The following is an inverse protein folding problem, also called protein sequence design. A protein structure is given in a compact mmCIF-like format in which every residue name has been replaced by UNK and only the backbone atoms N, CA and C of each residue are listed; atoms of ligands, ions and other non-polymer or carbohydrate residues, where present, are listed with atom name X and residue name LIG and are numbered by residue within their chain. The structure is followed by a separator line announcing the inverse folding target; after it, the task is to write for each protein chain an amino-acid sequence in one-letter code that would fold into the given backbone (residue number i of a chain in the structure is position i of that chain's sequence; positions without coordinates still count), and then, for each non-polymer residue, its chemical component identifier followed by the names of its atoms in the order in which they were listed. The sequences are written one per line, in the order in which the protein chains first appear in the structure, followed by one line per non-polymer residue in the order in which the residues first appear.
data_IF_183999040606
#
_entry.id   IF_183999040606
#
_cell.length_a   1.000
_cell.length_b   1.000
_cell.length_c   1.000
_cell.angle_alpha   90.00
_cell.angle_beta   90.00
_cell.angle_gamma   90.00
#
_symmetry.space_group_name_H-M   'P 1'
#
loop_
_entity.id
_entity.type
_entity.pdbx_description
1 polymer ?
#
# COMPACT_ATOMS: atom_id res chain seq x y z
N UNK A 1 13.64 -0.83 0.19
CA UNK A 1 14.31 -1.25 -1.00
C UNK A 1 15.11 -2.09 -1.68
N UNK A 2 15.19 -2.75 -2.11
CA UNK A 2 15.63 -4.15 -2.66
C UNK A 2 16.57 -4.11 -3.55
N UNK A 3 17.96 -4.04 -3.85
CA UNK A 3 18.78 -4.50 -5.05
C UNK A 3 18.81 -5.75 -5.30
N UNK A 4 19.11 -6.01 -6.47
CA UNK A 4 19.01 -7.56 -7.47
C UNK A 4 19.75 -7.20 -8.40
N UNK A 5 20.74 -8.63 -9.06
CA UNK A 5 20.95 -8.12 -10.56
C UNK A 5 20.17 -9.34 -10.85
N UNK A 6 20.09 -9.47 -12.65
CA UNK A 6 19.40 -10.01 -13.14
C UNK A 6 20.35 -11.52 -14.11
N UNK A 7 19.91 -12.48 -13.83
CA UNK A 7 20.55 -13.91 -14.22
C UNK A 7 21.04 -14.16 -15.06
N UNK A 8 20.60 -13.27 -15.96
CA UNK A 8 21.23 -13.03 -17.73
C UNK A 8 22.20 -12.32 -17.67
N UNK A 9 21.80 -11.46 -17.84
CA UNK A 9 22.80 -10.14 -18.45
C UNK A 9 23.47 -9.25 -16.98
N UNK A 10 23.35 -9.38 -15.66
CA UNK A 10 24.23 -9.23 -14.89
C UNK A 10 23.61 -7.96 -14.43
N UNK A 11 22.95 -7.23 -14.97
CA UNK A 11 22.64 -5.79 -14.47
C UNK A 11 21.98 -5.82 -13.47
N UNK A 12 22.60 -4.72 -12.26
CA UNK A 12 21.54 -4.35 -11.08
C UNK A 12 20.42 -3.66 -11.21
N UNK A 13 19.02 -4.14 -10.23
CA UNK A 13 18.16 -3.82 -10.46
C UNK A 13 17.68 -3.32 -9.28
N UNK A 14 16.90 -2.60 -9.06
CA UNK A 14 16.13 -1.65 -7.98
C UNK A 14 14.54 -2.05 -7.66
N UNK A 15 13.94 -2.64 -6.74
CA UNK A 15 12.85 -2.44 -6.49
C UNK A 15 12.44 -2.01 -5.55
N UNK A 16 11.23 -1.70 -5.42
CA UNK A 16 10.41 -1.66 -4.51
C UNK A 16 9.71 -2.89 -3.68
N UNK A 17 9.77 -2.41 -2.21
CA UNK A 17 9.84 -3.68 -1.17
C UNK A 17 8.12 -4.14 -1.25
N UNK A 18 7.03 -3.21 -1.95
CA UNK A 18 5.83 -4.00 -2.91
C UNK A 18 5.86 -4.57 -3.75
N UNK A 19 7.34 -4.93 -4.24
CA UNK A 19 7.09 -5.55 -5.54
C UNK A 19 7.79 -7.22 -5.02
N UNK A 20 8.09 -7.32 -4.40
CA UNK A 20 9.48 -8.44 -3.22
C UNK A 20 8.02 -9.38 -3.94
N UNK A 21 8.67 -10.70 -4.56
CA UNK A 21 7.80 -11.53 -4.83
C UNK A 21 7.22 -11.71 -6.24
N UNK A 22 6.93 -10.68 -6.78
CA UNK A 22 6.17 -10.52 -8.17
C UNK A 22 7.14 -10.37 -9.20
N UNK A 23 6.71 -10.66 -10.54
CA UNK A 23 7.03 -10.24 -11.83
C UNK A 23 7.97 -9.25 -12.05
N UNK A 24 9.26 -9.16 -12.61
CA UNK A 24 9.92 -7.50 -12.67
C UNK A 24 10.44 -8.29 -14.15
N UNK A 25 10.81 -6.88 -15.17
CA UNK A 25 11.21 -7.48 -16.66
C UNK A 25 12.74 -6.98 -16.21
N UNK A 26 13.54 -7.22 -16.53
CA UNK A 26 15.17 -6.48 -16.50
C UNK A 26 14.84 -5.99 -18.24
N UNK A 27 16.03 -5.06 -18.22
CA UNK A 27 16.15 -3.84 -19.40
C UNK A 27 16.57 -5.12 -21.14
N UNK A 28 17.37 -6.52 -20.51
CA UNK A 28 17.70 -7.41 -21.66
C UNK A 28 16.23 -8.22 -21.83
N UNK A 29 14.83 -7.73 -21.55
CA UNK A 29 13.84 -8.56 -22.10
C UNK A 29 13.40 -9.46 -20.99
N UNK A 30 14.39 -10.21 -20.12
CA UNK A 30 14.22 -11.41 -19.49
C UNK A 30 12.74 -11.37 -18.05
N UNK A 31 12.26 -12.22 -18.08
CA UNK A 31 10.82 -12.23 -16.48
C UNK A 31 11.97 -12.96 -15.67
N UNK A 32 12.22 -11.80 -14.75
CA UNK A 32 12.37 -12.80 -13.74
C UNK A 32 11.62 -12.25 -11.53
N UNK A 33 11.45 -12.78 -11.10
CA UNK A 33 10.93 -12.68 -9.63
C UNK A 33 12.03 -11.97 -9.16
N UNK A 34 11.23 -10.79 -8.10
CA UNK A 34 12.02 -9.60 -7.23
C UNK A 34 11.97 -11.09 -5.92
N UNK A 35 13.30 -11.11 -5.63
CA UNK A 35 13.59 -12.03 -4.13
C UNK A 35 12.56 -11.04 -3.07
N UNK A 36 11.72 -12.56 -2.66
CA UNK A 36 10.77 -11.92 -1.40
C UNK A 36 11.64 -11.53 -0.36
N UNK A 37 11.45 -10.64 0.11
CA UNK A 37 12.36 -10.28 1.47
C UNK A 37 11.22 -11.37 2.19
N UNK A 38 11.94 -12.39 2.77
CA UNK A 38 11.67 -13.34 3.76
C UNK A 38 11.13 -12.37 4.95
N UNK A 39 9.95 -11.99 5.09
CA UNK A 39 8.96 -11.61 6.05
C UNK A 39 9.76 -12.08 7.39
N UNK A 40 10.71 -13.27 7.64
CA UNK A 40 11.38 -13.54 8.53
C UNK A 40 12.30 -12.37 9.63
N UNK A 41 12.14 -11.44 9.48
CA UNK A 41 11.65 -10.14 10.41
C UNK A 41 10.69 -10.39 11.12
N UNK A 42 10.21 -11.65 11.45
CA UNK A 42 9.64 -11.99 12.35
C UNK A 42 9.77 -10.80 13.51
N UNK A 43 8.35 -10.30 13.89
CA UNK A 43 8.58 -9.56 15.28
C UNK A 43 8.97 -10.38 16.26
N UNK A 44 10.31 -10.37 16.40
CA UNK A 44 11.02 -10.80 17.80
C UNK A 44 10.14 -9.84 18.29
N UNK A 45 8.77 -11.16 19.67
CA UNK A 45 8.47 -10.29 20.39
C UNK A 45 9.28 -9.33 21.71
N UNK A 46 9.00 -8.38 21.72
CA UNK A 46 10.13 -7.69 22.74
C UNK A 46 9.57 -8.67 23.73
N UNK A 47 10.70 -9.68 24.06
CA UNK A 47 10.65 -9.90 25.27
C UNK A 47 11.84 -9.16 25.82
N UNK A 48 10.88 -7.83 26.66
CA UNK A 48 11.84 -6.69 27.80
C UNK A 48 12.16 -7.95 28.43
N UNK A 49 13.47 -8.59 28.39
CA UNK A 49 14.03 -9.43 29.57
C UNK A 49 13.74 -8.52 30.54
N UNK A 50 13.34 -8.38 31.42
CA UNK A 50 13.30 -7.34 33.15
C UNK A 50 14.52 -8.33 33.69
N UNK A 51 15.45 -8.07 33.34
CA UNK A 51 16.54 -8.13 34.76
C UNK A 51 17.02 -6.53 34.94
N UNK A 52 15.62 -5.79 36.07
CA UNK A 52 16.58 -6.19 36.86
C UNK A 52 18.03 -5.42 37.41
N UNK A 53 18.41 -4.46 37.04
CA UNK A 53 19.86 -4.29 37.35
C UNK A 53 19.84 -3.01 37.82
N UNK A 54 19.66 -1.95 39.10
CA UNK A 54 19.71 -0.64 39.39
C UNK A 54 21.60 0.03 38.80
N UNK A 55 21.71 0.84 38.11
CA UNK A 55 22.81 1.69 38.02
C UNK A 55 22.10 3.22 37.97
N UNK A 56 21.38 3.60 39.10
CA UNK A 56 21.17 4.78 39.37
C UNK A 56 22.29 6.10 38.70
N UNK A 57 21.95 6.50 37.22
CA UNK A 57 23.05 7.54 37.63
C UNK A 57 22.66 9.07 38.15
N UNK A 58 23.71 9.52 38.91
CA UNK A 58 23.73 10.39 39.75
C UNK A 58 23.50 11.80 39.32
N UNK A 59 22.48 12.40 39.89
CA UNK A 59 21.59 13.52 39.78
C UNK A 59 22.67 14.59 39.23
N UNK A 60 22.01 15.02 37.98
CA UNK A 60 22.92 15.85 36.90
C UNK A 60 22.35 17.43 37.76
N UNK A 61 22.96 18.33 37.62
CA UNK A 61 22.60 19.69 38.14
C UNK A 61 21.68 20.64 37.03
N UNK A 62 21.19 21.00 37.80
CA UNK A 62 19.90 21.41 36.65
C UNK A 62 20.87 23.02 35.95
N UNK A 63 20.53 22.57 34.72
CA UNK A 63 21.22 23.95 33.98
C UNK A 63 19.70 24.69 33.31
N UNK A 64 20.21 25.87 32.75
CA UNK A 64 19.30 26.74 32.28
C UNK A 64 18.53 26.22 30.84
N UNK A 65 17.49 25.83 31.05
CA UNK A 65 16.68 25.96 29.31
C UNK A 65 16.51 27.11 28.65
N UNK A 66 17.21 26.69 27.79
CA UNK A 66 17.32 27.00 26.77
C UNK A 66 15.99 27.03 25.54
N UNK A 67 15.10 27.82 25.84
CA UNK A 67 13.71 27.91 24.66
C UNK A 67 14.33 27.94 23.67
N UNK A 68 14.61 26.52 22.57
CA UNK A 68 14.26 27.28 21.17
C UNK A 68 13.07 27.49 20.75
N UNK A 69 13.02 28.45 19.40
CA UNK A 69 11.93 28.53 18.62
C UNK A 69 11.67 27.70 18.05
N UNK A 70 9.90 27.41 18.11
CA UNK A 70 9.71 26.05 17.26
C UNK A 70 9.21 26.59 16.14
N UNK A 71 9.98 27.29 15.12
CA UNK A 71 9.39 28.29 13.95
C UNK A 71 10.29 27.62 12.37
N UNK A 72 10.12 26.65 11.92
CA UNK A 72 11.12 26.06 11.02
C UNK A 72 10.77 24.92 9.79
N UNK A 73 9.89 24.53 10.45
CA UNK A 73 9.10 23.22 9.66
C UNK A 73 8.13 23.07 8.77
N UNK A 74 8.12 24.40 7.95
CA UNK A 74 6.68 24.60 7.61
C UNK A 74 7.32 25.21 5.56
N UNK A 75 8.77 24.89 5.64
CA UNK A 75 9.39 25.32 3.78
C UNK A 75 9.85 24.16 3.02
N UNK A 76 9.42 22.76 3.23
CA UNK A 76 10.61 21.89 2.50
C UNK A 76 9.25 20.93 1.65
N UNK A 77 8.10 21.08 1.80
CA UNK A 77 6.46 20.11 1.40
C UNK A 77 6.52 20.69 -0.12
N UNK A 78 7.12 21.20 -1.03
CA UNK A 78 6.71 22.18 -2.32
C UNK A 78 8.09 21.72 -3.49
N UNK A 79 8.58 20.83 -3.76
CA UNK A 79 8.87 20.20 -4.78
C UNK A 79 9.11 18.91 -5.13
N UNK A 80 8.17 17.87 -5.34
CA UNK A 80 8.74 16.92 -6.30
C UNK A 80 7.16 16.83 -7.13
N UNK A 81 7.16 17.75 -8.19
CA UNK A 81 6.00 18.06 -9.71
C UNK A 81 6.79 17.88 -9.99
N UNK A 82 6.96 16.65 -10.86
CA UNK A 82 8.41 16.45 -11.88
C UNK A 82 7.90 15.24 -12.34
N UNK A 83 7.03 14.83 -13.27
CA UNK A 83 7.16 14.01 -15.16
C UNK A 83 7.26 12.88 -14.57
N UNK A 84 6.05 12.25 -14.58
CA UNK A 84 6.00 11.24 -15.10
C UNK A 84 5.50 11.30 -16.66
N UNK A 85 5.37 11.74 -17.44
CA UNK A 85 5.14 11.73 -19.22
C UNK A 85 5.24 10.43 -19.39
N UNK A 86 4.57 9.43 -18.69
CA UNK A 86 3.84 7.88 -19.69
C UNK A 86 3.68 8.23 -20.93
N UNK A 87 4.53 8.03 -21.99
CA UNK A 87 3.73 8.17 -23.35
C UNK A 87 2.85 6.80 -23.83
N UNK A 88 1.92 6.98 -23.62
CA UNK A 88 1.03 5.97 -24.36
C UNK A 88 1.55 5.73 -25.88
N UNK A 89 2.05 4.77 -26.25
CA UNK A 89 2.08 4.16 -27.37
C UNK A 89 2.80 2.79 -27.81
N UNK A 90 1.50 1.91 -28.08
CA UNK A 90 1.99 0.73 -28.19
C UNK A 90 0.51 -0.35 -28.62
N UNK A 91 -0.30 -0.64 -29.41
CA UNK A 91 -0.90 -1.59 -29.47
C UNK A 91 -0.07 -2.67 -30.52
N UNK A 92 0.40 -3.72 -29.79
CA UNK A 92 1.10 -4.77 -30.19
C UNK A 92 0.26 -6.07 -30.44
N UNK A 93 -0.76 -5.72 -31.81
CA UNK A 93 -1.27 -7.17 -31.77
C UNK A 93 -0.38 -8.60 -32.07
N UNK A 94 -1.64 -10.16 -32.17
CA UNK A 94 -2.02 -10.79 -32.41
C UNK A 94 -0.10 -11.70 -32.76
N UNK A 95 -0.56 -12.77 -31.85
CA UNK A 95 -0.02 -14.17 -32.83
C UNK A 95 0.64 -15.13 -32.61
N UNK A 96 0.71 -16.05 -32.17
CA UNK A 96 1.84 -17.08 -32.19
C UNK A 96 1.10 -18.55 -31.20
N UNK A 97 0.40 -19.14 -31.67
CA UNK A 97 0.20 -20.56 -31.29
C UNK A 97 1.92 -21.70 -31.71
N UNK A 98 2.22 -21.64 -30.90
CA UNK A 98 3.04 -23.17 -30.57
C UNK A 98 2.89 -23.62 -29.53
N UNK A 99 2.26 -24.50 -29.85
CA UNK A 99 1.97 -25.95 -29.18
C UNK A 99 3.57 -26.95 -29.39
N UNK A 100 4.26 -26.98 -28.24
CA UNK A 100 5.31 -27.86 -28.35
C UNK A 100 5.12 -28.81 -27.24
N UNK A 101 5.10 -30.05 -27.25
CA UNK A 101 4.57 -30.97 -25.86
C UNK A 101 6.12 -31.00 -25.35
N UNK A 102 6.12 -31.24 -23.82
CA UNK A 102 7.42 -31.57 -22.85
C UNK A 102 6.48 -32.21 -22.06
N UNK A 103 5.98 -34.01 -22.94
CA UNK A 103 5.98 -34.90 -21.62
C UNK A 103 7.19 -35.24 -20.73
N UNK A 104 6.85 -35.74 -19.50
CA UNK A 104 7.91 -36.42 -18.32
C UNK A 104 8.33 -35.29 -16.77
N UNK A 105 7.18 -34.57 -16.26
CA UNK A 105 8.08 -35.17 -15.07
C UNK A 105 6.45 -34.99 -13.68
N UNK A 106 5.73 -35.94 -13.69
CA UNK A 106 4.79 -36.07 -12.75
C UNK A 106 5.76 -36.79 -11.52
N UNK A 107 5.84 -35.48 -10.77
CA UNK A 107 6.00 -35.41 -9.20
C UNK A 107 5.05 -35.36 -8.71
N UNK A 108 4.23 -36.07 -7.42
CA UNK A 108 2.98 -35.93 -6.97
C UNK A 108 3.42 -34.88 -6.21
N UNK A 109 2.85 -33.80 -6.29
CA UNK A 109 3.40 -32.85 -4.95
C UNK A 109 1.90 -32.76 -4.51
N UNK A 110 1.71 -32.34 -3.19
CA UNK A 110 1.05 -33.04 -2.58
C UNK A 110 0.18 -31.46 -2.26
N UNK A 111 -1.20 -32.13 -2.32
CA UNK A 111 -2.10 -30.54 -2.38
C UNK A 111 -2.13 -29.33 -0.87
N UNK A 112 -1.97 -28.44 -1.45
CA UNK A 112 -1.60 -27.94 -0.65
C UNK A 112 -2.89 -26.90 -0.02
N UNK A 113 -2.93 -26.51 1.27
CA UNK A 113 -4.06 -26.23 1.70
C UNK A 113 -4.75 -24.91 0.47
N UNK A 114 -5.84 -24.85 -0.64
CA UNK A 114 -5.80 -24.16 -0.91
C UNK A 114 -6.93 -22.78 -0.20
N UNK A 115 -6.44 -21.68 0.48
CA UNK A 115 -6.99 -20.68 1.07
C UNK A 115 -7.82 -19.89 0.12
N UNK A 116 -8.52 -20.22 -0.52
CA UNK A 116 -9.04 -19.43 -1.34
C UNK A 116 -9.96 -18.51 -0.44
N UNK A 117 -9.43 -17.56 -0.33
CA UNK A 117 -9.91 -16.20 0.01
C UNK A 117 -10.31 -15.78 -1.12
N UNK A 118 -11.16 -15.12 -1.79
CA UNK A 118 -11.55 -14.57 -3.02
C UNK A 118 -10.72 -13.09 -2.87
N UNK A 119 -9.88 -13.25 -3.52
CA UNK A 119 -9.15 -12.14 -4.26
C UNK A 119 -10.29 -11.91 -5.06
N UNK A 120 -10.93 -10.93 -4.76
CA UNK A 120 -11.58 -10.10 -5.76
C UNK A 120 -10.64 -8.54 -6.40
N UNK A 121 -10.22 -9.31 -7.44
CA UNK A 121 -9.93 -8.49 -8.51
C UNK A 121 -10.38 -7.19 -8.38
N UNK A 122 -9.58 -5.93 -8.45
CA UNK A 122 -10.44 -4.80 -8.40
C UNK A 122 -10.56 -4.39 -10.17
N UNK A 123 -11.73 -5.28 -10.73
CA UNK A 123 -11.87 -4.96 -11.85
C UNK A 123 -12.13 -3.37 -12.31
N UNK A 124 -11.40 -3.25 -13.37
CA UNK A 124 -11.09 -1.64 -13.13
C UNK A 124 -12.56 -1.42 -14.56
N UNK A 125 -13.61 -2.17 -14.49
CA UNK A 125 -14.63 -1.49 -14.84
C UNK A 125 -15.51 -1.01 -14.14
N UNK A 126 -16.10 0.28 -13.96
CA UNK A 126 -16.86 0.93 -12.98
C UNK A 126 -18.44 -0.13 -12.96
N UNK A 127 -18.37 -0.70 -11.72
CA UNK A 127 -19.56 -1.71 -11.45
C UNK A 127 -20.66 -0.24 -11.15
N UNK A 128 -21.60 -0.12 -12.13
CA UNK A 128 -22.98 1.03 -11.71
C UNK A 128 -23.03 0.47 -10.33
N UNK A 129 -23.26 -0.82 -10.26
CA UNK A 129 -23.75 -1.49 -8.53
C UNK A 129 -22.88 -0.66 -7.32
N UNK A 130 -21.49 -0.69 -7.80
CA UNK A 130 -20.74 0.01 -6.58
C UNK A 130 -21.19 1.39 -5.97
N UNK A 131 -21.23 2.34 -7.32
CA UNK A 131 -21.88 3.61 -7.36
C UNK A 131 -23.36 3.75 -6.49
N UNK A 132 -23.86 3.07 -7.54
CA UNK A 132 -25.35 2.58 -6.49
C UNK A 132 -25.17 2.54 -4.97
N UNK A 133 -24.39 1.86 -4.85
CA UNK A 133 -24.49 1.58 -3.40
C UNK A 133 -24.00 2.32 -2.48
N UNK A 134 -22.88 3.10 -3.03
CA UNK A 134 -22.42 4.27 -2.56
C UNK A 134 -23.26 5.15 -2.29
N UNK A 135 -24.30 5.41 -2.64
CA UNK A 135 -25.29 6.76 -3.19
C UNK A 135 -26.69 6.26 -1.87
N UNK A 136 -26.65 4.98 -1.84
CA UNK A 136 -27.55 4.88 -1.11
C UNK A 136 -26.88 5.24 0.38
N UNK A 137 -25.93 4.27 0.67
CA UNK A 137 -24.99 4.67 1.90
C UNK A 137 -24.67 6.35 2.52
N UNK A 138 -24.87 7.09 1.25
CA UNK A 138 -24.61 8.69 1.39
C UNK A 138 -26.07 9.58 1.52
N UNK A 139 -27.18 8.96 1.34
CA UNK A 139 -28.55 8.97 1.69
C UNK A 139 -28.63 8.98 2.58
N UNK A 140 -28.88 7.42 2.80
CA UNK A 140 -28.81 6.95 4.55
C UNK A 140 -28.47 7.81 5.92
N UNK A 141 -27.24 8.48 5.72
CA UNK A 141 -26.50 8.88 6.45
C UNK A 141 -26.58 10.19 6.79
N UNK A 142 -27.26 10.99 5.78
CA UNK A 142 -27.99 12.66 5.47
C UNK A 142 -29.27 12.14 6.16
N UNK A 143 -30.17 11.28 5.75
CA UNK A 143 -31.59 11.03 6.58
C UNK A 143 -31.01 10.14 8.17
N UNK A 144 -30.61 9.86 8.18
CA UNK A 144 -29.75 9.42 9.84
C UNK A 144 -29.31 10.62 11.09
N UNK A 145 -28.59 11.88 9.73
CA UNK A 145 -28.19 12.56 10.32
C UNK A 145 -29.25 13.39 10.52
N UNK A 146 -30.11 14.12 9.88
CA UNK A 146 -30.79 15.31 10.44
C UNK A 146 -32.24 14.43 11.27
N UNK A 147 -32.90 13.29 11.39
CA UNK A 147 -33.38 12.33 12.21
C UNK A 147 -32.51 12.27 13.16
N UNK A 148 -30.91 12.32 14.31
CA UNK A 148 -30.60 12.55 15.20
C UNK A 148 -30.36 14.19 15.71
N UNK A 149 -30.62 14.87 14.51
CA UNK A 149 -30.51 16.25 15.08
C UNK A 149 -31.98 16.60 15.40
N UNK A 150 -33.22 16.20 14.85
CA UNK A 150 -34.48 16.45 15.20
C UNK A 150 -34.68 15.78 16.50
N UNK A 151 -34.19 14.68 16.81
CA UNK A 151 -34.39 13.85 18.49
C UNK A 151 -33.42 14.58 19.07
N UNK A 152 -32.83 16.20 19.30
CA UNK A 152 -32.12 16.52 20.31
C UNK A 152 -30.72 15.90 19.92
N UNK A 153 -30.09 14.94 19.48
CA UNK A 153 -28.99 14.63 19.60
C UNK A 153 -27.81 15.26 18.44
N UNK A 154 -26.78 15.81 18.61
CA UNK A 154 -26.00 16.25 17.83
C UNK A 154 -24.75 15.03 18.07
N UNK A 155 -25.17 14.10 16.91
CA UNK A 155 -23.58 13.41 16.76
C UNK A 155 -22.87 14.35 16.07
N UNK A 156 -21.52 14.55 16.52
CA UNK A 156 -20.39 15.40 15.17
C UNK A 156 -19.74 14.28 14.55
N UNK A 157 -19.77 12.51 14.65
CA UNK A 157 -19.19 11.98 14.36
C UNK A 157 -20.08 11.38 12.96
N UNK A 158 -20.92 11.37 12.62
CA UNK A 158 -21.97 11.20 11.17
C UNK A 158 -20.98 12.18 9.99
N UNK A 159 -20.98 13.25 10.39
CA UNK A 159 -20.75 15.06 10.01
C UNK A 159 -19.71 14.65 9.58
N UNK A 160 -18.57 14.06 10.14
CA UNK A 160 -17.46 14.73 10.34
C UNK A 160 -16.67 12.73 9.47
N UNK A 161 -17.30 11.96 10.08
CA UNK A 161 -17.13 10.95 8.57
C UNK A 161 -17.78 10.86 7.36
N UNK A 162 -19.04 11.96 7.18
CA UNK A 162 -19.41 12.13 5.72
C UNK A 162 -18.58 13.23 5.11
N UNK A 163 -18.32 13.99 5.55
CA UNK A 163 -16.81 14.82 4.74
C UNK A 163 -15.47 14.32 4.96
N UNK A 164 -15.01 13.51 5.66
CA UNK A 164 -13.56 12.53 5.61
C UNK A 164 -13.85 11.97 4.23
N UNK A 165 -14.97 11.25 3.86
CA UNK A 165 -15.24 10.56 2.77
C UNK A 165 -15.22 10.82 1.54
N UNK A 166 -16.43 12.53 1.53
CA UNK A 166 -16.64 13.22 0.80
C UNK A 166 -15.18 13.83 0.16
N UNK A 167 -14.20 14.00 0.96
CA UNK A 167 -13.19 15.06 0.09
C UNK A 167 -12.28 13.75 -0.44
N UNK A 168 -11.96 12.33 0.33
CA UNK A 168 -11.34 11.38 -0.42
C UNK A 168 -12.16 11.02 -1.47
N UNK A 169 -13.56 10.65 -2.06
CA UNK A 169 -13.92 10.56 -3.35
C UNK A 169 -13.61 12.21 -4.51
N UNK A 170 -13.90 13.67 -3.40
CA UNK A 170 -13.48 14.13 -4.72
C UNK A 170 -12.17 14.27 -5.19
N UNK A 171 -11.15 14.14 -4.33
CA UNK A 171 -9.47 13.98 -4.13
C UNK A 171 -9.51 13.36 -5.27
N UNK A 172 -10.18 12.08 -5.59
CA UNK A 172 -10.13 11.00 -6.27
C UNK A 172 -9.91 10.70 -7.70
N UNK A 173 -10.85 11.91 -7.86
CA UNK A 173 -11.34 12.38 -9.22
C UNK A 173 -10.74 13.45 -9.71
N UNK A 174 -10.20 14.29 -8.65
CA UNK A 174 -9.12 15.22 -9.39
C UNK A 174 -7.74 14.61 -9.72
N UNK A 175 -7.43 13.72 -9.29
CA UNK A 175 -6.20 13.21 -9.84
C UNK A 175 -5.99 12.15 -11.01
N UNK A 176 -7.41 11.80 -11.69
CA UNK A 176 -6.94 11.39 -12.35
C UNK A 176 -7.93 12.12 -14.04
#
# INVERSE_FOLDING_TARGET
MIDFSCDVCGTPLQALDQNAGKKARCQCGSIMRVPAISSHYSAHPATYESTEDYNAPEKVPAGPVVSRPFDDFEAHQKQVAGNDRYDDSAPISRGGDRDLASPDSLQPIPPMPTSSAPVEKPTAGADVSAIFWGVVIMVGSVVWFFGGLAAGRVFIYPAALFFIGLFKTIGGIARN
#
